data_IF_208180457749
#
_entry.id   IF_208180457749
#
_cell.length_a   1.000
_cell.length_b   1.000
_cell.length_c   1.000
_cell.angle_alpha   90.00
_cell.angle_beta   90.00
_cell.angle_gamma   90.00
#
_symmetry.space_group_name_H-M   'P 1'
#
loop_
_entity.id
_entity.type
_entity.pdbx_description
1 polymer ?
#
# COMPACT_ATOMS: atom_id res chain seq x y z
N UNK A 1 -10.19 14.10 13.92
CA UNK A 1 -10.98 13.46 12.67
C UNK A 1 -10.10 14.39 11.59
N UNK A 2 -10.46 13.20 10.27
CA UNK A 2 -9.88 13.71 9.18
C UNK A 2 -11.14 14.71 8.79
N UNK A 3 -10.92 15.73 8.14
CA UNK A 3 -11.99 16.75 7.50
C UNK A 3 -11.75 16.72 5.98
N UNK A 4 -10.93 16.62 5.17
CA UNK A 4 -10.86 17.01 3.70
C UNK A 4 -10.42 15.48 3.00
N UNK A 5 -10.82 15.63 2.26
CA UNK A 5 -10.37 14.47 0.83
C UNK A 5 -9.11 14.49 0.16
N UNK A 6 -8.29 13.67 0.21
CA UNK A 6 -7.04 13.97 -0.48
C UNK A 6 -6.97 12.64 -1.50
N UNK A 7 -5.77 12.74 -2.54
CA UNK A 7 -5.77 11.98 -3.83
C UNK A 7 -4.03 11.76 -3.61
N UNK A 8 -3.67 10.70 -3.42
CA UNK A 8 -2.27 9.82 -3.15
C UNK A 8 -2.11 9.74 -4.54
N UNK A 9 -0.63 9.66 -4.63
CA UNK A 9 0.56 9.66 -5.99
C UNK A 9 1.67 8.94 -5.37
N UNK A 10 1.77 7.80 -6.45
CA UNK A 10 2.90 7.17 -5.41
C UNK A 10 3.59 6.74 -6.24
N UNK A 11 5.14 6.95 -6.30
CA UNK A 11 5.88 6.22 -7.83
C UNK A 11 7.11 5.30 -6.50
N UNK A 12 7.02 3.99 -7.23
CA UNK A 12 8.62 3.15 -6.63
C UNK A 12 8.95 2.59 -7.97
N UNK A 13 10.05 2.36 -7.85
CA UNK A 13 10.89 1.40 -9.02
C UNK A 13 11.25 0.03 -8.34
N UNK A 14 11.00 -0.83 -9.21
CA UNK A 14 11.52 -1.79 -8.62
C UNK A 14 12.66 -3.09 -9.72
N UNK A 15 14.00 -3.67 -8.82
CA UNK A 15 15.22 -3.50 -9.96
C UNK A 15 15.63 -5.12 -9.69
N UNK A 16 15.84 -6.24 -10.73
CA UNK A 16 16.22 -6.99 -11.01
C UNK A 16 15.45 -8.12 -9.65
N UNK A 17 13.95 -7.53 -9.32
CA UNK A 17 12.79 -8.41 -8.62
C UNK A 17 11.70 -8.56 -9.06
N UNK A 18 10.76 -9.48 -8.15
CA UNK A 18 10.00 -9.64 -8.11
C UNK A 18 8.53 -8.64 -7.26
N UNK A 19 8.17 -7.65 -7.86
CA UNK A 19 7.83 -7.11 -6.93
C UNK A 19 6.19 -7.31 -6.40
N UNK A 20 5.63 -8.32 -7.07
CA UNK A 20 3.92 -8.68 -7.05
C UNK A 20 3.73 -10.10 -8.10
N UNK A 21 4.28 -11.18 -7.19
CA UNK A 21 4.19 -12.52 -7.71
C UNK A 21 2.76 -12.78 -7.93
N UNK A 22 2.35 -13.50 -8.93
CA UNK A 22 0.71 -14.64 -8.48
C UNK A 22 1.17 -16.17 -8.21
N UNK A 23 0.51 -16.67 -7.13
CA UNK A 23 0.36 -17.64 -6.75
C UNK A 23 0.01 -19.11 -7.47
N UNK A 24 -0.83 -18.37 -8.43
CA UNK A 24 -1.51 -19.21 -9.44
C UNK A 24 -0.97 -19.60 -10.73
N UNK A 25 0.44 -18.67 -10.80
CA UNK A 25 0.87 -18.61 -11.88
C UNK A 25 2.76 -18.35 -11.68
N UNK A 26 2.96 -19.74 -11.18
CA UNK A 26 4.64 -20.16 -10.77
C UNK A 26 5.13 -18.64 -10.40
N UNK A 27 4.15 -17.95 -9.32
CA UNK A 27 4.77 -16.71 -8.80
C UNK A 27 4.79 -15.66 -9.91
N UNK A 28 5.14 -15.67 -10.86
CA UNK A 28 5.60 -14.56 -12.05
C UNK A 28 5.21 -13.25 -11.91
N UNK A 29 5.96 -12.53 -11.63
CA UNK A 29 5.30 -11.14 -12.01
C UNK A 29 4.21 -10.85 -12.90
N UNK A 30 3.05 -10.54 -12.36
CA UNK A 30 1.90 -10.16 -12.51
C UNK A 30 2.10 -8.68 -14.18
N UNK A 31 1.37 -9.24 -15.12
CA UNK A 31 1.78 -8.79 -16.46
C UNK A 31 0.42 -8.15 -16.91
N UNK A 32 -0.41 -7.20 -17.51
CA UNK A 32 -1.18 -7.03 -17.97
C UNK A 32 -0.79 -7.31 -19.99
N UNK A 33 -1.74 -8.55 -20.24
CA UNK A 33 -1.00 -9.17 -21.50
C UNK A 33 -1.09 -8.61 -22.57
N UNK A 34 -2.10 -7.37 -22.65
CA UNK A 34 -2.15 -6.47 -23.57
C UNK A 34 -1.13 -5.06 -23.78
N UNK A 35 -1.39 -5.02 -22.88
CA UNK A 35 -0.05 -3.69 -22.47
C UNK A 35 1.51 -3.82 -22.22
N UNK A 36 1.43 -5.20 -21.61
CA UNK A 36 2.97 -5.32 -21.48
C UNK A 36 3.07 -4.79 -20.09
N UNK A 37 2.41 -3.84 -19.45
CA UNK A 37 2.71 -3.36 -18.04
C UNK A 37 2.54 -4.38 -17.02
N UNK A 38 3.72 -3.83 -15.95
CA UNK A 38 3.79 -5.09 -14.15
C UNK A 38 2.14 -3.76 -14.08
N UNK A 39 1.37 -5.33 -13.24
CA UNK A 39 0.52 -4.95 -12.50
C UNK A 39 1.25 -5.49 -10.58
N UNK A 40 0.73 -4.38 -9.86
CA UNK A 40 0.94 -4.63 -8.32
C UNK A 40 -0.44 -4.33 -7.79
N UNK A 41 -0.57 -5.44 -7.11
CA UNK A 41 -1.93 -5.14 -6.47
C UNK A 41 -2.47 -4.46 -5.13
N UNK A 42 -3.47 -3.56 -5.11
CA UNK A 42 -3.56 -2.92 -3.97
C UNK A 42 -3.30 -3.50 -2.55
N UNK A 43 -3.87 -4.76 -2.28
CA UNK A 43 -3.81 -5.52 -1.27
C UNK A 43 -2.03 -5.53 -1.06
N UNK A 44 -0.79 -5.82 -2.05
CA UNK A 44 -0.22 -6.07 -1.99
C UNK A 44 0.74 -4.89 -0.83
N UNK A 45 0.20 -3.41 -1.55
CA UNK A 45 0.61 -2.35 -1.00
C UNK A 45 0.25 -1.82 0.66
N UNK A 46 -1.01 -2.97 0.53
CA UNK A 46 -1.41 -2.36 1.67
C UNK A 46 -1.29 -3.33 2.94
N UNK A 47 -0.42 -4.67 2.01
CA UNK A 47 0.62 -5.90 3.01
C UNK A 47 1.57 -4.80 3.45
N UNK A 48 2.26 -4.05 2.63
CA UNK A 48 3.79 -3.80 2.74
C UNK A 48 3.74 -2.56 3.87
N UNK A 49 2.26 -1.63 3.95
CA UNK A 49 2.11 -0.69 5.25
C UNK A 49 1.90 -1.38 6.26
N UNK A 50 1.31 -2.27 6.15
CA UNK A 50 0.87 -2.63 7.26
C UNK A 50 2.20 -3.83 8.08
N UNK A 51 2.60 -4.50 7.52
CA UNK A 51 4.03 -4.84 7.87
C UNK A 51 5.12 -3.65 8.72
N UNK A 52 5.03 -2.68 7.97
CA UNK A 52 6.16 -1.58 8.31
C UNK A 52 4.97 -0.90 9.72
N UNK A 53 3.96 -1.20 9.44
CA UNK A 53 3.23 -0.13 11.04
C UNK A 53 3.25 -0.94 11.91
N UNK A 54 3.38 -2.47 11.70
CA UNK A 54 3.78 -3.84 12.98
C UNK A 54 4.68 -3.43 13.45
N UNK A 55 5.90 -3.94 12.95
CA UNK A 55 7.21 -4.07 12.60
C UNK A 55 8.01 -2.80 13.25
N UNK A 56 7.84 -1.81 12.38
CA UNK A 56 8.82 -0.94 12.62
C UNK A 56 8.29 0.26 14.07
N UNK A 57 7.06 0.41 13.60
CA UNK A 57 5.91 1.42 14.58
C UNK A 57 5.14 0.63 15.93
N UNK A 58 5.52 -0.16 16.07
CA UNK A 58 5.09 -1.10 17.26
C UNK A 58 3.05 -1.17 16.91
N UNK A 59 2.81 -0.49 15.87
CA UNK A 59 1.52 -0.12 15.92
C UNK A 59 0.78 -1.67 15.54
N UNK A 60 -0.89 -1.80 16.06
CA UNK A 60 -1.32 -2.75 16.61
C UNK A 60 -1.55 -2.88 15.08
N UNK A 61 -2.38 -4.53 14.53
CA UNK A 61 -2.53 -4.10 13.01
C UNK A 61 -3.46 -5.90 13.01
N UNK A 62 -5.38 -5.58 12.99
CA UNK A 62 -5.92 -6.39 12.98
C UNK A 62 -5.43 -7.81 11.96
N UNK A 63 -5.66 -7.41 10.72
CA UNK A 63 -4.82 -8.57 9.65
C UNK A 63 -3.77 -8.71 9.62
N UNK A 64 -3.28 -9.61 10.65
CA UNK A 64 -2.24 -10.35 10.72
C UNK A 64 -2.11 -11.51 11.00
N UNK A 65 -1.16 -12.63 10.28
CA UNK A 65 -1.01 -14.17 10.92
C UNK A 65 -0.46 -13.78 12.59
N UNK A 66 -1.81 -14.61 12.82
CA UNK A 66 -1.03 -14.99 14.40
C UNK A 66 -0.97 -16.50 14.56
N UNK A 67 -0.02 -17.04 15.02
CA UNK A 67 0.31 -18.16 15.35
C UNK A 67 0.02 -18.73 16.48
N UNK A 68 -0.54 -19.81 17.00
CA UNK A 68 -1.06 -20.19 18.39
C UNK A 68 0.13 -21.08 18.63
N UNK A 69 0.13 -21.57 20.25
CA UNK A 69 0.84 -22.23 21.07
C UNK A 69 1.16 -23.59 20.10
N UNK A 70 0.48 -23.28 19.72
CA UNK A 70 -0.29 -25.07 18.70
C UNK A 70 0.68 -25.43 17.08
N UNK A 71 0.92 -24.00 16.96
CA UNK A 71 1.19 -24.03 15.64
C UNK A 71 0.21 -23.34 14.39
N UNK A 72 -1.08 -23.26 15.20
CA UNK A 72 -2.08 -23.08 14.54
C UNK A 72 -2.47 -21.90 13.86
N UNK A 73 -2.75 -21.43 12.71
CA UNK A 73 -2.71 -19.69 12.07
C UNK A 73 -4.52 -19.01 12.67
N UNK A 74 -4.28 -18.14 13.34
CA UNK A 74 -6.01 -17.79 13.55
C UNK A 74 -6.89 -17.55 12.74
N UNK A 75 -8.00 -17.57 13.26
CA UNK A 75 -9.13 -17.30 12.27
C UNK A 75 -9.55 -16.16 12.32
N UNK A 76 -10.16 -15.31 11.51
CA UNK A 76 -11.05 -13.84 11.90
C UNK A 76 -12.09 -13.63 13.14
N UNK A 77 -12.68 -14.57 13.57
CA UNK A 77 -13.87 -14.46 14.50
C UNK A 77 -12.91 -14.53 15.88
N UNK A 78 -11.71 -15.65 15.70
CA UNK A 78 -10.58 -15.63 17.44
C UNK A 78 -10.26 -14.37 17.00
N UNK A 79 -9.66 -13.81 16.20
CA UNK A 79 -8.78 -13.05 16.05
C UNK A 79 -9.85 -11.22 16.44
N UNK A 80 -11.36 -11.49 16.27
CA UNK A 80 -12.50 -10.58 16.95
C UNK A 80 -12.26 -10.90 18.41
N UNK A 81 -12.33 -12.13 18.76
CA UNK A 81 -12.64 -12.63 20.18
C UNK A 81 -11.61 -11.45 20.94
N UNK A 82 -10.25 -11.69 20.28
CA UNK A 82 -8.94 -10.93 21.08
C UNK A 82 -9.37 -9.39 21.49
N UNK A 83 -10.45 -9.09 20.85
CA UNK A 83 -10.64 -7.72 21.03
C UNK A 83 -11.90 -7.32 22.26
N UNK A 84 -12.46 -8.41 22.58
CA UNK A 84 -13.55 -8.59 23.64
C UNK A 84 -12.59 -8.35 24.78
N UNK A 85 -11.98 -6.48 25.35
CA UNK A 85 -11.53 -6.32 26.61
C UNK A 85 -12.71 -4.81 26.72
N UNK A 86 -12.55 -5.07 28.17
CA UNK A 86 -13.25 -3.56 28.50
C UNK A 86 -12.42 -3.31 30.05
N UNK A 87 -12.36 -2.34 30.42
CA UNK A 87 -11.11 -1.51 31.55
C UNK A 87 -10.05 -2.67 31.45
N UNK A 88 -9.64 -2.65 30.36
CA UNK A 88 -8.54 -3.68 30.95
C UNK A 88 -8.52 -5.16 30.94
N UNK A 89 -9.72 -5.80 31.18
CA UNK A 89 -10.08 -6.86 31.58
C UNK A 89 -10.66 -7.80 29.96
N UNK A 90 -9.96 -9.44 30.16
CA UNK A 90 -11.10 -10.16 28.64
C UNK A 90 -12.22 -10.42 29.47
N UNK A 91 -12.76 -10.29 28.16
CA UNK A 91 -14.51 -10.13 28.74
C UNK A 91 -14.62 -11.84 27.89
N UNK A 92 -15.44 -12.40 29.18
CA UNK A 92 -16.05 -13.60 28.13
C UNK A 92 -17.22 -13.55 27.72
N UNK A 93 -17.00 -14.46 26.26
CA UNK A 93 -18.57 -14.17 25.89
C UNK A 93 -19.71 -14.62 25.58
N UNK A 94 -19.74 -15.71 26.91
CA UNK A 94 -20.78 -16.37 27.42
C UNK A 94 -21.75 -15.57 28.82
N UNK A 95 -21.07 -14.46 29.01
CA UNK A 95 -21.76 -13.62 29.75
C UNK A 95 -21.89 -12.32 28.92
N UNK A 96 -22.13 -12.02 27.51
CA UNK A 96 -22.17 -11.09 26.84
C UNK A 96 -23.31 -11.57 25.63
N UNK A 97 -24.26 -10.43 25.77
CA UNK A 97 -25.20 -10.41 24.21
C UNK A 97 -24.45 -10.62 22.71
N UNK A 98 -24.70 -10.32 21.91
CA UNK A 98 -24.27 -10.61 20.43
C UNK A 98 -24.20 -9.16 19.93
N UNK A 99 -24.96 -8.34 20.69
CA UNK A 99 -24.51 -6.89 20.11
C UNK A 99 -23.89 -6.34 21.32
N UNK A 100 -24.19 -6.28 22.49
CA UNK A 100 -22.88 -6.07 23.22
C UNK A 100 -21.23 -6.33 22.67
N UNK A 101 -21.41 -7.86 22.28
CA UNK A 101 -19.84 -7.97 21.82
C UNK A 101 -19.68 -7.20 20.93
N UNK A 102 -20.77 -7.07 19.73
CA UNK A 102 -20.08 -6.04 18.63
C UNK A 102 -19.86 -4.72 18.93
N UNK A 103 -20.46 -4.17 19.91
CA UNK A 103 -19.87 -2.98 20.50
C UNK A 103 -18.70 -2.73 20.63
N UNK A 104 -18.29 -3.77 21.92
CA UNK A 104 -17.36 -3.43 22.50
C UNK A 104 -16.03 -3.91 21.69
N UNK A 105 -16.00 -4.99 20.73
CA UNK A 105 -15.22 -5.17 19.58
C UNK A 105 -15.31 -4.18 18.76
N UNK A 106 -16.16 -3.74 17.87
CA UNK A 106 -16.01 -2.14 17.17
C UNK A 106 -14.99 -0.97 17.83
N UNK A 107 -15.69 -0.73 19.26
CA UNK A 107 -14.88 0.48 19.81
C UNK A 107 -13.18 0.14 20.12
N UNK A 108 -13.07 -1.41 20.22
CA UNK A 108 -11.63 -1.92 20.67
C UNK A 108 -10.69 -1.98 19.60
N UNK A 109 -11.35 -2.40 18.09
CA UNK A 109 -10.65 -2.39 16.94
C UNK A 109 -10.42 -0.69 16.46
N UNK A 110 -11.17 -0.17 16.72
CA UNK A 110 -11.27 1.04 15.98
C UNK A 110 -10.15 2.18 16.58
N UNK A 111 -10.38 1.84 18.02
CA UNK A 111 -9.52 2.61 18.81
C UNK A 111 -7.93 1.74 19.10
N UNK A 112 -8.00 0.75 18.93
CA UNK A 112 -6.31 -0.01 18.25
C UNK A 112 -5.74 -0.13 17.53
N UNK A 113 -6.45 -0.50 16.40
CA UNK A 113 -6.05 -1.15 14.85
C UNK A 113 -6.02 -0.21 13.85
N UNK A 114 -4.76 0.48 13.74
CA UNK A 114 -4.52 1.50 12.43
C UNK A 114 -5.02 0.67 11.17
N UNK A 115 -5.12 -0.55 10.73
CA UNK A 115 -5.41 -0.89 9.18
C UNK A 115 -6.77 -0.75 9.14
N UNK A 116 -8.11 -0.92 10.39
CA UNK A 116 -9.22 -0.78 10.16
C UNK A 116 -9.57 0.81 9.87
N UNK A 117 -8.84 1.13 10.36
CA UNK A 117 -9.12 2.96 10.42
C UNK A 117 -8.51 3.82 9.19
N UNK A 118 -7.58 3.15 8.46
CA UNK A 118 -6.93 3.04 6.89
C UNK A 118 -8.03 2.48 6.08
N UNK A 119 -7.99 1.32 6.29
CA UNK A 119 -8.33 -0.41 4.83
C UNK A 119 -10.23 -0.37 5.42
N UNK A 120 -10.67 -0.37 6.41
CA UNK A 120 -11.72 -1.16 6.78
C UNK A 120 -11.54 -2.28 6.98
N UNK A 121 -12.53 -2.89 7.32
CA UNK A 121 -12.78 -4.47 7.59
C UNK A 121 -14.05 -5.23 7.39
N UNK A 122 -14.31 -6.84 7.39
CA UNK A 122 -15.52 -7.15 7.63
C UNK A 122 -15.27 -8.50 8.53
N UNK A 123 -15.66 -8.41 9.86
CA UNK A 123 -15.18 -8.78 10.91
C UNK A 123 -16.47 -9.64 11.43
N UNK A 124 -16.33 -11.30 11.03
CA UNK A 124 -17.20 -12.51 11.82
C UNK A 124 -17.33 -11.97 13.20
N UNK A 125 -18.34 -11.59 13.56
CA UNK A 125 -18.90 -11.52 15.20
C UNK A 125 -19.89 -12.85 15.71
N UNK A 126 -19.38 -14.18 16.33
CA UNK A 126 -19.90 -15.27 16.85
C UNK A 126 -20.26 -15.32 18.13
N UNK A 127 -21.02 -15.46 18.63
CA UNK A 127 -21.84 -15.71 20.11
C UNK A 127 -21.78 -17.35 20.28
N UNK A 128 -22.78 -17.84 19.12
CA UNK A 128 -23.00 -19.58 19.23
C UNK A 128 -23.29 -19.93 17.89
N UNK A 129 -23.47 -20.94 17.00
CA UNK A 129 -23.75 -21.94 15.70
C UNK A 129 -24.76 -20.99 14.95
N UNK A 130 -25.69 -20.62 16.10
CA UNK A 130 -27.01 -19.76 15.70
C UNK A 130 -27.25 -18.38 15.69
N UNK A 131 -26.14 -17.89 16.21
CA UNK A 131 -26.11 -16.47 17.24
C UNK A 131 -24.64 -15.77 16.49
N UNK A 132 -24.95 -15.48 15.08
CA UNK A 132 -23.69 -15.14 14.57
C UNK A 132 -24.56 -13.03 13.95
N UNK A 133 -23.69 -12.85 13.96
CA UNK A 133 -23.36 -10.94 13.19
C UNK A 133 -21.84 -10.72 12.27
N UNK A 134 -21.84 -9.80 11.72
CA UNK A 134 -20.53 -9.45 11.54
C UNK A 134 -20.55 -7.72 11.40
N UNK A 135 -19.41 -6.77 11.69
CA UNK A 135 -19.14 -5.50 11.37
C UNK A 135 -18.34 -5.54 10.32
N UNK A 136 -18.87 -4.29 10.05
CA UNK A 136 -18.56 -3.73 8.37
C UNK A 136 -17.87 -2.62 8.37
N UNK A 137 -16.45 -2.18 8.49
CA UNK A 137 -16.77 -0.67 7.73
C UNK A 137 -15.70 -0.76 6.42
N UNK A 138 -16.16 0.39 5.52
CA UNK A 138 -15.46 0.79 4.43
C UNK A 138 -14.23 1.46 4.72
N UNK A 139 -12.87 1.42 4.17
CA UNK A 139 -11.98 1.87 4.48
C UNK A 139 -12.34 3.20 3.82
N UNK A 140 -11.77 4.27 4.48
CA UNK A 140 -11.52 5.69 4.05
C UNK A 140 -10.24 5.75 2.79
N UNK A 141 -9.24 4.70 2.76
CA UNK A 141 -8.46 4.96 1.89
C UNK A 141 -8.53 3.68 1.31
N UNK A 142 -8.53 4.14 -0.13
CA UNK A 142 -8.70 3.16 -1.37
C UNK A 142 -7.56 3.48 -2.00
N UNK A 143 -6.65 2.57 -3.10
CA UNK A 143 -5.94 3.00 -3.79
C UNK A 143 -6.59 1.57 -5.07
N UNK A 144 -6.20 2.39 -6.40
CA UNK A 144 -6.41 1.39 -7.52
C UNK A 144 -4.93 0.19 -7.61
N UNK A 145 -4.96 -0.73 -8.01
CA UNK A 145 -4.00 -1.49 -8.40
C UNK A 145 -3.05 -0.52 -9.07
N UNK A 146 -1.29 -0.54 -8.41
CA UNK A 146 -0.33 -0.08 -9.25
C UNK A 146 -0.02 -1.00 -10.70
N UNK A 147 0.32 0.15 -12.07
CA UNK A 147 0.68 0.02 -13.47
C UNK A 147 2.24 0.69 -13.04
N UNK A 148 2.95 -0.48 -13.77
CA UNK A 148 4.33 0.26 -14.14
C UNK A 148 3.93 1.52 -15.23
N UNK A 149 4.77 2.47 -15.28
CA UNK A 149 4.44 3.58 -16.34
C UNK A 149 4.98 3.42 -17.68
N UNK A 150 5.83 2.30 -17.78
CA UNK A 150 6.07 1.42 -19.39
C UNK A 150 5.97 0.27 -19.33
N UNK A 151 6.47 -0.37 -20.57
CA UNK A 151 6.15 -1.57 -20.46
C UNK A 151 7.32 -2.33 -19.99
N UNK A 152 7.01 -3.61 -19.37
CA UNK A 152 8.66 -4.53 -18.64
C UNK A 152 9.06 -5.33 -19.60
N UNK A 153 9.97 -5.82 -19.47
CA UNK A 153 10.47 -7.85 -19.87
C UNK A 153 10.71 -8.26 -18.02
N UNK A 154 9.75 -9.74 -18.51
CA UNK A 154 10.20 -10.67 -17.18
C UNK A 154 11.32 -11.23 -17.97
N UNK A 155 12.36 -11.29 -16.82
CA UNK A 155 13.30 -11.89 -16.92
C UNK A 155 13.38 -13.55 -16.51
N UNK A 156 13.71 -14.71 -16.82
CA UNK A 156 13.92 -15.87 -16.26
C UNK A 156 15.40 -16.49 -15.83
N UNK A 157 15.57 -16.82 -14.10
CA UNK A 157 16.59 -16.83 -13.94
C UNK A 157 16.42 -18.16 -13.47
N UNK A 158 17.91 -19.12 -13.65
CA UNK A 158 17.96 -20.64 -12.98
C UNK A 158 18.91 -20.21 -11.78
N UNK A 159 18.83 -20.92 -10.50
CA UNK A 159 20.23 -20.91 -9.72
C UNK A 159 20.14 -22.38 -9.26
N UNK A 160 21.10 -23.06 -8.41
CA UNK A 160 20.90 -24.08 -8.07
C UNK A 160 20.99 -24.05 -6.59
N UNK A 161 20.25 -24.72 -5.68
CA UNK A 161 20.07 -24.61 -4.03
C UNK A 161 21.31 -25.63 -3.75
N UNK A 162 21.72 -25.08 -2.29
CA UNK A 162 22.61 -26.24 -1.79
C UNK A 162 22.12 -27.78 -1.02
N UNK A 163 20.91 -27.68 -0.82
CA UNK A 163 20.21 -29.43 -0.51
C UNK A 163 20.32 -30.17 -1.26
N UNK A 164 19.81 -31.23 -1.71
CA UNK A 164 19.60 -32.57 -2.58
C UNK A 164 18.15 -32.52 -2.68
N UNK A 165 17.82 -32.88 -3.93
CA UNK A 165 15.88 -32.89 -3.98
C UNK A 165 15.09 -34.18 -3.13
N UNK A 166 16.20 -35.00 -2.57
CA UNK A 166 15.51 -36.15 -1.60
C UNK A 166 16.92 -36.50 -0.81
N UNK A 167 16.21 -37.67 0.57
CA UNK A 167 17.40 -38.23 1.05
C UNK A 167 17.90 -39.26 -0.19
N UNK A 168 19.21 -39.80 0.13
CA UNK A 168 20.07 -40.38 -0.90
C UNK A 168 20.77 -39.79 -2.58
N UNK A 169 20.21 -38.32 -2.58
CA UNK A 169 20.16 -37.59 -3.81
C UNK A 169 21.41 -37.26 -3.57
N UNK A 170 22.78 -37.02 -4.90
CA UNK A 170 23.15 -36.19 -5.27
C UNK A 170 23.21 -34.71 -6.11
N UNK A 171 22.09 -35.02 -6.81
CA UNK A 171 21.52 -34.04 -7.29
C UNK A 171 21.19 -32.51 -6.86
N UNK A 172 21.78 -31.27 -6.51
CA UNK A 172 21.12 -29.60 -6.12
C UNK A 172 20.12 -29.47 -6.50
N UNK A 173 18.97 -29.36 -5.80
CA UNK A 173 17.85 -28.93 -5.84
C UNK A 173 17.94 -27.57 -7.05
N UNK A 174 17.37 -27.50 -8.33
CA UNK A 174 17.04 -26.21 -9.28
C UNK A 174 16.21 -25.31 -8.75
N UNK A 175 16.51 -23.86 -8.50
CA UNK A 175 16.01 -22.98 -7.89
C UNK A 175 15.03 -22.09 -9.29
N UNK A 176 13.72 -21.79 -9.82
CA UNK A 176 14.14 -21.24 -10.78
C UNK A 176 12.63 -19.80 -10.05
N UNK A 177 13.08 -18.72 -10.94
CA UNK A 177 12.95 -17.33 -10.32
C UNK A 177 12.53 -16.63 -11.76
N UNK A 178 11.21 -15.83 -11.64
CA UNK A 178 10.49 -15.15 -12.39
C UNK A 178 11.30 -13.41 -11.86
N UNK A 179 11.60 -12.53 -12.19
CA UNK A 179 12.26 -11.30 -12.27
C UNK A 179 11.95 -10.01 -13.41
N UNK A 180 11.68 -8.69 -12.83
CA UNK A 180 11.40 -7.52 -13.15
C UNK A 180 13.42 -7.33 -13.36
N UNK A 181 14.12 -6.69 -14.69
CA UNK A 181 15.09 -5.81 -14.65
C UNK A 181 14.71 -5.05 -14.37
N UNK A 182 13.12 -4.07 -14.96
CA UNK A 182 13.36 -2.87 -13.91
C UNK A 182 11.70 -2.34 -14.21
N UNK A 183 11.19 -1.85 -13.51
CA UNK A 183 9.92 -1.43 -13.39
C UNK A 183 9.09 -0.39 -12.62
N UNK A 184 9.15 1.04 -13.24
CA UNK A 184 8.78 2.11 -12.43
C UNK A 184 7.38 1.97 -12.01
N UNK A 185 6.56 1.69 -11.41
CA UNK A 185 5.18 1.68 -10.25
C UNK A 185 4.46 2.61 -10.05
N UNK A 186 3.30 2.98 -10.56
CA UNK A 186 2.51 4.24 -9.90
C UNK A 186 1.55 3.63 -9.39
N UNK A 187 1.23 4.08 -8.02
CA UNK A 187 -0.08 3.73 -7.24
C UNK A 187 -0.79 5.01 -6.94
N UNK A 188 -2.21 4.87 -7.24
CA UNK A 188 -3.27 6.00 -7.24
C UNK A 188 -4.08 5.95 -5.92
N UNK A 189 -4.46 6.57 -5.04
CA UNK A 189 -5.42 6.46 -4.13
C UNK A 189 -6.08 7.49 -3.87
N UNK A 190 -6.92 7.42 -3.11
CA UNK A 190 -7.74 8.08 -2.30
C UNK A 190 -8.34 8.11 -0.71
N UNK A 191 -8.36 9.16 -0.19
CA UNK A 191 -8.86 9.17 0.96
C UNK A 191 -10.01 10.18 1.25
N UNK A 192 -10.95 9.44 1.68
CA UNK A 192 -12.40 9.51 1.50
C UNK A 192 -12.79 10.52 2.66
N UNK A 193 -13.10 11.76 3.21
CA UNK A 193 -13.34 12.34 4.32
C UNK A 193 -14.29 11.50 5.07
N UNK A 194 -15.89 11.02 4.41
CA UNK A 194 -17.27 10.58 4.44
C UNK A 194 -16.86 9.68 5.44
N UNK A 195 -16.44 8.49 4.70
CA UNK A 195 -15.88 7.08 5.71
C UNK A 195 -15.00 7.13 6.54
N UNK A 196 -14.08 8.06 6.65
CA UNK A 196 -13.38 8.49 7.62
C UNK A 196 -14.11 9.08 9.06
N UNK A 197 -15.50 9.34 8.66
CA UNK A 197 -16.53 9.72 10.25
C UNK A 197 -16.47 8.26 10.87
N UNK A 198 -16.68 7.04 10.17
CA UNK A 198 -17.25 5.68 10.46
C UNK A 198 -16.20 5.22 11.31
N UNK A 199 -14.91 4.93 10.49
CA UNK A 199 -13.72 4.80 11.16
C UNK A 199 -12.80 5.51 11.77
N UNK A 200 -13.47 6.42 12.53
CA UNK A 200 -12.33 7.66 13.06
C UNK A 200 -11.02 7.66 12.81
N UNK A 201 -11.13 8.01 11.34
CA UNK A 201 -9.93 8.16 10.85
C UNK A 201 -9.05 9.72 11.26
N UNK A 202 -7.85 10.15 11.82
CA UNK A 202 -7.28 11.07 11.86
C UNK A 202 -5.96 11.06 11.11
N UNK A 203 -5.77 13.01 11.08
CA UNK A 203 -4.67 13.36 10.02
C UNK A 203 -3.56 12.96 10.31
N UNK A 204 -3.44 12.44 11.60
CA UNK A 204 -2.43 11.78 12.12
C UNK A 204 -2.08 10.04 11.60
N UNK A 205 -2.96 9.47 11.41
CA UNK A 205 -3.17 8.58 10.82
C UNK A 205 -2.65 8.10 9.54
N UNK A 206 -3.17 9.52 9.13
CA UNK A 206 -2.57 10.01 7.40
C UNK A 206 -0.84 10.39 7.50
N UNK A 207 -0.53 10.92 8.33
CA UNK A 207 0.89 11.02 8.34
C UNK A 207 1.77 10.07 8.41
N UNK A 208 0.86 8.91 8.97
CA UNK A 208 1.64 7.82 9.60
C UNK A 208 1.49 6.42 8.92
N UNK A 209 0.32 7.16 7.15
CA UNK A 209 -0.19 5.79 6.03
C UNK A 209 1.17 6.18 4.98
N UNK A 210 1.67 7.79 4.92
CA UNK A 210 2.22 8.25 4.23
C UNK A 210 3.94 7.75 4.22
N UNK A 211 4.27 8.19 5.55
CA UNK A 211 5.67 7.33 6.23
C UNK A 211 5.52 6.07 5.71
N UNK A 212 4.50 4.83 6.47
CA UNK A 212 4.53 3.68 5.85
C UNK A 212 4.79 3.29 4.49
N UNK A 213 3.94 4.16 3.45
CA UNK A 213 4.17 3.74 2.21
C UNK A 213 5.78 4.38 1.73
N UNK A 214 6.31 5.25 2.06
CA UNK A 214 7.69 5.12 1.85
C UNK A 214 8.70 4.58 2.33
N UNK A 215 8.91 4.85 3.92
CA UNK A 215 9.51 3.98 4.92
C UNK A 215 9.47 2.45 4.55
N UNK A 216 8.15 1.77 4.33
CA UNK A 216 7.80 0.53 4.36
C UNK A 216 8.16 -0.36 3.03
N UNK A 217 8.30 0.69 1.97
CA UNK A 217 8.51 0.06 0.78
C UNK A 217 9.87 -0.11 0.54
N UNK A 218 10.65 0.48 1.44
CA UNK A 218 12.59 0.50 1.39
C UNK A 218 12.66 -0.27 1.94
N UNK A 219 11.77 -0.67 3.02
CA UNK A 219 12.14 -1.93 4.41
C UNK A 219 11.63 -3.12 3.82
N UNK A 220 11.19 -3.29 2.73
CA UNK A 220 11.24 -4.66 1.66
C UNK A 220 12.65 -5.89 1.58
N UNK A 221 13.09 -6.30 2.90
CA UNK A 221 14.06 -7.30 2.79
C UNK A 221 14.25 -8.47 2.75
N UNK A 222 13.75 -8.80 1.45
CA UNK A 222 13.55 -10.36 1.10
C UNK A 222 14.45 -10.40 0.06
N UNK A 223 14.97 -11.89 0.30
CA UNK A 223 15.55 -12.21 -1.37
C UNK A 223 14.82 -11.69 -2.90
N UNK A 224 13.38 -12.10 -2.65
CA UNK A 224 12.90 -11.43 -4.23
C UNK A 224 12.08 -10.17 -3.57
N UNK A 225 12.20 -9.40 -2.72
CA UNK A 225 11.78 -7.94 -3.14
C UNK A 225 12.49 -6.60 -2.75
N UNK A 226 13.92 -7.28 -2.32
CA UNK A 226 14.66 -5.87 -2.21
C UNK A 226 15.39 -5.07 -3.33
N UNK A 227 15.52 -3.91 -3.07
CA UNK A 227 16.07 -3.22 -4.26
C UNK A 227 14.66 -2.66 -5.24
N UNK A 228 13.16 -2.49 -4.40
CA UNK A 228 12.36 -2.13 -4.05
C UNK A 228 12.69 -0.27 -3.50
N UNK A 229 12.29 0.83 -4.17
CA UNK A 229 12.92 2.31 -3.93
C UNK A 229 11.63 2.92 -4.35
N UNK A 230 10.95 4.12 -3.44
CA UNK A 230 10.41 4.58 -3.60
C UNK A 230 10.84 5.97 -4.20
N UNK A 231 10.65 6.18 -4.95
CA UNK A 231 10.78 7.83 -5.82
C UNK A 231 10.31 8.70 -5.59
N UNK A 232 8.76 9.35 -5.87
CA UNK A 232 7.64 10.04 -5.69
C UNK A 232 6.64 9.47 -4.82
N UNK A 233 6.37 10.59 -3.52
CA UNK A 233 5.23 10.40 -2.94
C UNK A 233 4.44 11.87 -3.14
N UNK A 234 3.07 11.98 -3.47
CA UNK A 234 2.45 13.40 -3.43
C UNK A 234 1.17 13.08 -2.79
N UNK A 235 0.99 13.94 -1.93
CA UNK A 235 -0.88 13.72 -1.54
C UNK A 235 -1.58 15.31 -1.50
N UNK A 236 -2.53 14.97 -2.12
CA UNK A 236 -3.21 16.12 -2.76
C UNK A 236 -4.44 16.66 -1.63
N UNK A 237 -4.22 17.48 -1.04
CA UNK A 237 -5.70 17.45 0.17
C UNK A 237 -6.29 18.68 -0.35
N UNK A 238 -7.75 18.30 -0.59
CA UNK A 238 -8.53 19.48 -1.36
C UNK A 238 -9.21 20.18 0.29
N UNK A 239 -9.59 21.35 0.03
CA UNK A 239 -10.81 22.06 0.79
C UNK A 239 -11.88 22.04 0.44
N UNK A 240 -12.52 21.79 -1.10
CA UNK A 240 -13.81 21.48 -1.69
C UNK A 240 -14.07 20.30 -1.58
N UNK A 241 -15.15 19.80 -0.61
CA UNK A 241 -15.92 18.53 0.11
C UNK A 241 -16.73 17.89 -1.27
N UNK A 242 -16.09 16.27 -0.90
CA UNK A 242 -16.70 15.60 -1.96
C UNK A 242 -15.75 15.82 -3.61
N UNK A 243 -14.68 16.62 -3.51
CA UNK A 243 -14.37 17.26 -4.91
C UNK A 243 -13.38 16.09 -4.96
N UNK A 244 -12.70 15.67 -5.97
CA UNK A 244 -11.23 15.49 -6.14
C UNK A 244 -11.04 15.20 -7.88
N UNK A 245 -9.88 15.69 -8.17
CA UNK A 245 -9.37 15.77 -9.51
C UNK A 245 -9.57 14.18 -10.11
N UNK A 246 -9.23 13.25 -10.00
CA UNK A 246 -8.96 12.03 -10.59
C UNK A 246 -8.01 11.61 -11.39
N UNK A 247 -7.17 10.14 -11.54
CA UNK A 247 -6.58 9.84 -12.01
C UNK A 247 -5.26 10.17 -12.07
N UNK A 248 -4.45 10.91 -11.55
CA UNK A 248 -2.86 11.77 -11.13
C UNK A 248 -2.47 10.95 -11.52
N UNK A 249 -2.13 9.34 -11.63
CA UNK A 249 -1.16 8.58 -12.38
C UNK A 249 -1.03 8.91 -13.96
N UNK A 250 -2.56 9.46 -14.43
CA UNK A 250 -2.81 9.63 -16.06
C UNK A 250 -1.81 10.42 -16.82
N UNK A 251 -1.88 11.67 -15.91
CA UNK A 251 -1.06 12.86 -15.60
C UNK A 251 0.62 12.83 -16.18
N UNK A 252 0.83 11.44 -15.65
CA UNK A 252 2.44 11.04 -16.01
C UNK A 252 2.99 10.63 -17.19
N UNK A 253 4.12 10.95 -17.69
CA UNK A 253 4.87 9.68 -18.63
C UNK A 253 6.13 9.46 -19.06
N UNK A 254 6.38 9.08 -19.50
CA UNK A 254 8.15 8.55 -19.44
C UNK A 254 8.55 9.39 -20.64
N UNK A 255 9.51 10.07 -20.80
CA UNK A 255 10.83 10.31 -22.02
C UNK A 255 11.60 9.75 -22.15
N UNK A 256 12.37 8.80 -22.61
CA UNK A 256 13.48 8.10 -22.92
C UNK A 256 13.63 8.03 -24.30
N UNK A 257 14.69 7.38 -25.18
CA UNK A 257 14.95 7.25 -26.11
C UNK A 257 15.30 5.82 -26.72
N UNK A 258 15.15 4.97 -25.31
CA UNK A 258 15.65 3.40 -25.36
C UNK A 258 13.81 3.11 -25.43
N UNK A 259 13.92 1.81 -25.70
CA UNK A 259 12.73 0.96 -25.60
C UNK A 259 12.26 1.12 -24.31
N UNK A 260 10.82 0.25 -23.67
CA UNK A 260 10.59 0.64 -22.62
C UNK A 260 11.07 -0.83 -21.90
N UNK A 261 11.16 -2.09 -22.38
CA UNK A 261 11.72 -2.95 -22.27
C UNK A 261 13.32 -3.38 -21.81
N UNK A 262 13.78 -2.05 -22.45
CA UNK A 262 15.51 -2.19 -22.17
C UNK A 262 16.03 -1.25 -21.51
N UNK A 263 14.94 -0.76 -20.42
CA UNK A 263 14.77 0.39 -19.47
C UNK A 263 15.90 -0.57 -18.02
N UNK A 264 16.41 0.33 -17.37
CA UNK A 264 17.35 -0.72 -16.68
C UNK A 264 17.25 0.06 -14.64
N UNK A 265 17.50 1.44 -15.10
CA UNK A 265 17.72 2.38 -13.68
C UNK A 265 16.49 3.77 -14.31
N UNK A 266 16.56 4.14 -13.14
CA UNK A 266 15.84 5.53 -13.15
C UNK A 266 16.40 6.84 -13.64
N UNK A 267 17.80 6.66 -13.35
CA UNK A 267 18.42 7.90 -14.86
C UNK A 267 18.64 7.36 -15.96
N UNK A 268 17.35 6.77 -16.45
CA UNK A 268 17.73 6.60 -18.30
C UNK A 268 16.05 7.11 -18.53
N UNK A 269 15.76 7.91 -17.88
CA UNK A 269 14.71 8.49 -18.22
C UNK A 269 13.76 9.39 -17.74
N UNK A 270 13.13 11.02 -18.18
CA UNK A 270 12.68 11.44 -17.23
C UNK A 270 11.00 11.42 -17.05
N UNK A 271 10.49 11.46 -15.89
CA UNK A 271 9.09 11.84 -15.43
C UNK A 271 8.73 12.89 -16.11
N UNK A 272 7.68 13.35 -17.23
CA UNK A 272 6.93 14.31 -17.33
C UNK A 272 5.73 14.43 -16.50
N UNK A 273 5.89 15.52 -15.77
CA UNK A 273 4.92 15.97 -14.62
C UNK A 273 4.85 16.90 -15.49
N UNK A 274 4.38 17.79 -16.29
CA UNK A 274 3.93 19.15 -17.26
C UNK A 274 2.23 18.89 -16.93
N UNK A 275 1.77 17.79 -17.56
CA UNK A 275 0.30 17.99 -17.32
C UNK A 275 -0.22 17.77 -15.65
N UNK A 276 0.57 17.16 -15.15
CA UNK A 276 0.20 16.98 -13.59
C UNK A 276 0.13 18.52 -12.86
N UNK A 277 1.19 19.37 -13.38
CA UNK A 277 1.25 20.62 -13.01
C UNK A 277 0.37 21.66 -13.46
N UNK A 278 -0.29 21.38 -14.65
CA UNK A 278 -1.01 22.14 -15.60
C UNK A 278 -2.55 21.55 -14.82
N UNK A 279 -3.00 20.39 -14.25
CA UNK A 279 -4.34 20.11 -14.39
C UNK A 279 -4.48 20.38 -12.44
N UNK A 280 -3.35 20.10 -11.81
CA UNK A 280 -3.20 21.38 -9.86
C UNK A 280 -3.31 22.40 -10.38
N UNK A 281 -2.56 23.17 -11.15
CA UNK A 281 -2.64 24.89 -11.18
C UNK A 281 -4.08 25.18 -11.66
N UNK A 282 -4.82 24.56 -12.32
CA UNK A 282 -5.97 24.50 -13.27
C UNK A 282 -7.35 24.94 -11.88
N UNK A 283 -6.61 23.80 -10.88
CA UNK A 283 -7.92 23.23 -9.68
C UNK A 283 -7.04 24.14 -8.18
N UNK A 284 -6.36 24.79 -8.73
CA UNK A 284 -5.08 25.62 -7.15
C UNK A 284 -6.42 26.48 -6.17
N UNK A 285 -7.57 26.85 -6.65
CA UNK A 285 -8.48 27.45 -5.99
C UNK A 285 -8.89 26.52 -5.28
N UNK A 286 -9.15 25.05 -5.18
CA UNK A 286 -9.74 23.69 -4.71
C UNK A 286 -8.46 23.11 -3.67
N UNK A 287 -7.14 23.38 -3.83
CA UNK A 287 -6.52 22.77 -3.07
C UNK A 287 -6.23 23.30 -1.93
N UNK A 288 -6.35 22.73 -0.78
CA UNK A 288 -5.67 23.44 0.43
C UNK A 288 -4.05 23.23 0.71
N UNK A 289 -3.78 21.92 0.39
CA UNK A 289 -1.90 21.96 0.92
C UNK A 289 -1.73 20.32 -0.16
N UNK A 290 -0.33 20.42 -0.32
CA UNK A 290 0.43 19.31 -1.39
C UNK A 290 1.15 19.22 -0.70
N UNK A 291 1.10 17.44 0.04
CA UNK A 291 2.23 17.08 0.40
C UNK A 291 2.84 16.15 -0.39
N UNK A 292 4.50 16.52 -0.45
CA UNK A 292 5.25 15.99 -1.25
C UNK A 292 6.53 15.46 -0.46
N UNK A 293 7.32 14.21 -1.42
CA UNK A 293 8.59 13.74 -1.21
C UNK A 293 8.97 13.30 -2.63
N UNK A 294 10.38 13.40 -2.88
CA UNK A 294 10.75 12.80 -3.93
C UNK A 294 12.55 12.16 -3.59
N UNK A 295 12.37 11.28 -4.40
CA UNK A 295 14.03 10.81 -4.16
C UNK A 295 14.87 11.66 -5.00
N UNK A 296 16.46 11.69 -4.46
CA UNK A 296 17.05 12.14 -5.04
C UNK A 296 17.66 11.96 -7.01
N UNK A 297 17.58 10.87 -7.40
CA UNK A 297 18.17 10.43 -8.20
C UNK A 297 17.13 10.46 -9.03
N UNK A 298 16.16 11.00 -8.87
CA UNK A 298 14.61 10.95 -9.96
C UNK A 298 15.02 11.81 -10.83
N UNK A 299 14.68 12.22 -12.10
CA UNK A 299 14.87 12.75 -13.17
C UNK A 299 13.34 13.76 -13.75
N UNK A 300 13.04 14.77 -13.31
CA UNK A 300 11.58 15.39 -13.51
C UNK A 300 11.30 16.33 -14.63
N UNK A 301 10.80 16.31 -15.90
CA UNK A 301 10.84 17.48 -17.14
C UNK A 301 10.44 18.37 -16.36
N UNK A 302 9.98 19.12 -15.35
CA UNK A 302 10.01 20.07 -14.30
C UNK A 302 10.40 20.27 -12.92
N UNK A 303 10.89 20.67 -12.61
CA UNK A 303 10.94 20.92 -11.02
C UNK A 303 9.86 20.96 -9.80
N UNK A 304 9.33 19.97 -9.99
CA UNK A 304 8.05 19.86 -9.73
C UNK A 304 7.75 20.87 -7.92
N UNK A 305 8.65 20.73 -6.92
CA UNK A 305 8.32 21.71 -6.00
C UNK A 305 8.55 23.05 -6.39
N UNK A 306 9.60 23.79 -7.24
CA UNK A 306 9.82 24.72 -7.35
C UNK A 306 8.51 25.65 -8.13
N UNK A 307 8.26 24.74 -9.19
CA UNK A 307 6.62 25.14 -9.74
C UNK A 307 5.82 24.83 -8.86
N UNK A 308 5.42 23.95 -8.38
CA UNK A 308 4.50 24.05 -7.11
C UNK A 308 4.30 25.55 -6.05
N UNK A 309 5.62 25.81 -5.79
CA UNK A 309 5.58 27.44 -5.21
C UNK A 309 5.44 28.48 -5.59
N UNK A 310 6.51 28.40 -6.54
CA UNK A 310 6.31 29.43 -7.72
C UNK A 310 4.71 29.97 -8.07
N UNK A 311 4.02 29.37 -8.39
CA UNK A 311 2.43 28.75 -8.40
C UNK A 311 1.82 29.14 -7.45
N UNK A 312 2.60 29.49 -6.25
CA UNK A 312 1.30 29.61 -4.79
C UNK A 312 1.07 28.82 -4.61
N UNK A 313 1.17 27.42 -4.23
CA UNK A 313 0.50 25.97 -3.40
C UNK A 313 1.12 26.52 -2.48
N UNK A 314 0.08 25.67 -0.81
CA UNK A 314 0.86 26.09 0.00
C UNK A 314 1.68 24.00 0.10
N UNK A 315 3.05 23.79 0.47
CA UNK A 315 3.61 22.56 0.08
C UNK A 315 4.27 22.45 1.54
N UNK A 316 3.93 20.90 2.00
CA UNK A 316 4.45 20.42 3.01
C UNK A 316 5.27 19.18 2.71
N UNK A 317 6.50 19.75 3.21
CA UNK A 317 7.72 18.43 2.70
C UNK A 317 7.88 17.47 3.71
N UNK A 318 7.52 16.20 3.28
CA UNK A 318 7.72 15.20 3.72
C UNK A 318 8.82 14.37 4.04
N UNK A 319 9.32 15.13 5.54
CA UNK A 319 10.58 14.51 5.77
C UNK A 319 10.74 12.85 6.53
N UNK A 320 10.91 11.85 5.98
CA UNK A 320 10.70 10.49 6.51
C UNK A 320 12.02 9.34 6.81
#
# INVERSE_FOLDING_TARGET
>A
MLTNRSEILFLYDAQWINPNGDPVDENKPRIDEETGRNIVTDVRLKRTIRDFLHQYKGLEIFIREIVDEKDYIQDAKQRAEDFLIKDGEKLKKEKLTLAEMKEIINDQVLSSCIDIRLFGVTLPVEKSSKEKSSITHTGPVQFKMGQSLHRVKMEYIKGTGAFASGSELTQKTFREEYVLPYSLIAFYGIVNEEAAKTTRLTEEDIDTLLEAMWNGTKSLISRSKVGQVPRLLLNVVYKEKHFHIGELDKYLSLKTDKNDEELRDVSEFIIDVDRLLEVLNKNKNKIERIDLTLDDRIQLSTDIKNSLQQAGFSIRELDF
#
